data_IF_333232650181
#
_entry.id   IF_333232650181
#
_cell.length_a   1.000
_cell.length_b   1.000
_cell.length_c   1.000
_cell.angle_alpha   90.00
_cell.angle_beta   90.00
_cell.angle_gamma   90.00
#
_symmetry.space_group_name_H-M   'P 1'
#
loop_
_entity.id
_entity.type
_entity.pdbx_description
1 polymer ?
#
# COMPACT_ATOMS: atom_id res chain seq x y z
N UNK A 1 -14.66 10.74 -27.52
CA UNK A 1 -13.33 11.54 -26.14
C UNK A 1 -13.49 11.06 -25.29
N UNK A 2 -12.81 9.54 -24.68
CA UNK A 2 -12.79 9.50 -23.36
C UNK A 2 -12.35 10.22 -22.22
N UNK A 3 -13.30 10.47 -21.52
CA UNK A 3 -12.64 11.37 -20.19
C UNK A 3 -11.26 10.97 -19.63
N UNK A 4 -10.28 11.28 -18.96
CA UNK A 4 -9.08 11.46 -18.30
C UNK A 4 -9.51 10.15 -17.58
N UNK A 5 -10.08 9.96 -16.62
CA UNK A 5 -10.25 8.88 -15.76
C UNK A 5 -11.04 7.73 -16.76
N UNK A 6 -11.63 7.67 -18.03
CA UNK A 6 -11.61 6.46 -18.55
C UNK A 6 -10.24 5.48 -19.71
N UNK A 7 -9.52 7.17 -19.42
CA UNK A 7 -8.66 6.65 -20.10
C UNK A 7 -7.43 5.47 -19.10
N UNK A 8 -7.41 6.21 -17.77
CA UNK A 8 -6.68 5.40 -17.46
C UNK A 8 -7.52 4.36 -16.64
N UNK A 9 -8.85 4.34 -16.33
CA UNK A 9 -9.07 3.02 -16.61
C UNK A 9 -8.51 1.84 -16.84
N UNK A 10 -8.60 2.13 -18.04
CA UNK A 10 -7.82 1.33 -19.24
C UNK A 10 -6.99 0.70 -19.18
N UNK A 11 -6.10 1.16 -18.64
CA UNK A 11 -4.65 0.89 -17.89
C UNK A 11 -4.27 0.18 -16.27
N UNK A 12 -5.92 0.13 -16.39
CA UNK A 12 -5.73 -0.84 -14.68
C UNK A 12 -6.15 -2.19 -15.10
N UNK A 13 -5.61 -3.00 -14.02
CA UNK A 13 -5.47 -4.36 -14.09
C UNK A 13 -5.19 -5.31 -13.04
N UNK A 14 -6.03 -5.94 -12.34
CA UNK A 14 -6.01 -6.97 -11.10
C UNK A 14 -5.44 -8.03 -11.39
N UNK A 15 -4.31 -8.02 -10.84
CA UNK A 15 -3.13 -9.50 -10.28
C UNK A 15 -3.10 -9.43 -8.94
N UNK A 16 -3.89 -10.87 -8.46
CA UNK A 16 -4.29 -10.96 -6.88
C UNK A 16 -2.99 -11.12 -6.77
N UNK A 17 -2.44 -10.96 -5.18
CA UNK A 17 -1.39 -11.34 -4.61
C UNK A 17 -1.53 -12.91 -3.98
N UNK A 18 -0.22 -13.44 -3.92
CA UNK A 18 -0.43 -14.60 -3.35
C UNK A 18 -1.25 -14.47 -1.69
N UNK A 19 -2.03 -15.52 -1.38
CA UNK A 19 -2.73 -15.28 -0.28
C UNK A 19 -2.05 -15.52 0.90
N UNK A 20 -0.54 -15.73 1.30
CA UNK A 20 0.32 -15.34 2.56
C UNK A 20 0.75 -14.11 2.26
N UNK A 21 0.54 -13.65 1.38
CA UNK A 21 0.97 -11.59 1.80
C UNK A 21 0.16 -10.98 2.02
N UNK A 22 -0.91 -11.46 2.53
CA UNK A 22 -2.56 -10.71 2.92
C UNK A 22 -3.34 -11.30 4.16
N UNK A 23 -3.83 -10.56 4.56
CA UNK A 23 -4.54 -11.01 5.51
C UNK A 23 -6.21 -10.44 5.64
N UNK A 24 -6.57 -10.88 6.39
CA UNK A 24 -8.20 -10.22 7.27
C UNK A 24 -7.66 -8.68 7.83
N UNK A 25 -8.59 -7.84 7.68
CA UNK A 25 -8.69 -6.75 9.09
C UNK A 25 -9.41 -7.70 10.52
N UNK A 26 -8.82 -7.33 11.07
CA UNK A 26 -9.06 -7.66 12.92
C UNK A 26 -10.09 -6.84 13.48
N UNK A 27 -11.13 -7.22 13.68
CA UNK A 27 -11.94 -6.23 14.48
C UNK A 27 -11.97 -6.57 15.98
N UNK A 28 -10.87 -7.63 16.86
CA UNK A 28 -10.39 -7.58 17.83
C UNK A 28 -8.80 -8.14 18.14
N UNK A 29 -8.00 -7.62 18.68
CA UNK A 29 -6.89 -7.84 18.89
C UNK A 29 -6.44 -9.12 19.83
N UNK A 30 -5.01 -9.59 19.74
CA UNK A 30 -4.89 -11.38 20.16
C UNK A 30 -5.23 -11.33 21.88
N UNK A 31 -5.42 -10.05 22.23
CA UNK A 31 -5.94 -10.14 23.90
C UNK A 31 -7.99 -9.76 24.07
N UNK A 32 -8.40 -9.77 22.97
CA UNK A 32 -10.29 -9.63 23.07
C UNK A 32 -10.50 -8.06 22.99
N UNK A 33 -9.46 -7.37 22.71
CA UNK A 33 -10.03 -5.80 22.99
C UNK A 33 -10.34 -5.17 21.79
N UNK A 34 -11.19 -4.33 21.57
CA UNK A 34 -12.02 -4.11 20.20
C UNK A 34 -10.98 -3.51 19.84
N UNK A 35 -10.97 -3.44 17.88
CA UNK A 35 -10.00 -2.44 17.14
C UNK A 35 -11.31 -2.12 15.94
N UNK A 36 -10.60 -0.86 15.52
CA UNK A 36 -11.23 -0.31 14.21
C UNK A 36 -11.03 -0.98 12.79
N UNK A 37 -11.18 -1.84 11.62
CA UNK A 37 -10.89 -2.22 10.81
C UNK A 37 -10.84 -1.56 9.68
N UNK A 38 -11.58 -0.76 9.57
CA UNK A 38 -12.30 0.43 9.01
C UNK A 38 -10.84 1.34 8.11
N UNK A 39 -10.79 1.38 6.69
CA UNK A 39 -9.40 2.01 5.78
C UNK A 39 -9.76 3.52 6.04
N UNK A 40 -8.72 4.09 7.10
CA UNK A 40 -9.15 5.17 7.00
C UNK A 40 -7.52 5.99 6.86
N UNK A 41 -6.25 5.70 6.50
CA UNK A 41 -5.24 6.23 6.59
C UNK A 41 -4.32 5.67 4.90
N UNK A 42 -4.04 6.70 4.39
CA UNK A 42 -3.58 5.79 2.70
C UNK A 42 -1.72 5.91 3.25
N UNK A 43 -0.98 5.21 2.83
CA UNK A 43 0.10 5.03 3.00
C UNK A 43 0.92 4.63 1.28
N UNK A 44 1.97 5.75 1.55
CA UNK A 44 2.58 6.15 -0.06
C UNK A 44 3.96 5.32 -0.07
N UNK A 45 4.56 4.60 -0.83
CA UNK A 45 5.63 3.76 -0.81
C UNK A 45 5.96 3.91 -2.13
N UNK A 46 7.50 3.40 -2.42
CA UNK A 46 7.92 3.33 -3.50
C UNK A 46 8.40 1.86 -3.93
N UNK A 47 8.44 1.15 -4.93
CA UNK A 47 8.73 0.28 -5.07
C UNK A 47 10.62 -0.24 -4.80
N UNK A 48 11.21 0.57 -4.59
CA UNK A 48 12.36 0.71 -4.95
C UNK A 48 13.14 0.20 -6.00
N UNK A 49 12.78 -1.05 -6.78
CA UNK A 49 12.83 -1.48 -8.22
C UNK A 49 11.71 -1.70 -9.00
N UNK A 50 12.05 -2.27 -9.83
CA UNK A 50 10.61 -1.89 -11.15
C UNK A 50 9.17 -2.48 -11.02
N UNK A 51 8.14 -2.19 -10.96
CA UNK A 51 6.89 -2.73 -11.04
C UNK A 51 6.84 -3.90 -10.93
N UNK A 52 7.51 -5.16 -12.17
CA UNK A 52 7.65 -6.50 -12.50
C UNK A 52 7.98 -6.66 -11.01
N UNK A 53 9.01 -6.52 -10.62
CA UNK A 53 10.28 -6.99 -9.56
C UNK A 53 8.79 -7.05 -8.11
N UNK A 54 8.14 -6.01 -8.17
CA UNK A 54 7.46 -5.75 -6.98
C UNK A 54 6.11 -6.89 -7.30
N UNK A 55 5.65 -6.38 -8.17
CA UNK A 55 4.43 -7.29 -8.38
C UNK A 55 5.17 -9.35 -8.49
N UNK A 56 5.53 -9.21 -9.03
CA UNK A 56 6.46 -10.92 -8.81
C UNK A 56 6.49 -11.29 -7.41
N UNK A 57 7.39 -10.25 -6.27
CA UNK A 57 7.17 -10.81 -4.95
C UNK A 57 6.31 -10.40 -4.26
N UNK A 58 4.83 -9.82 -4.34
CA UNK A 58 3.97 -10.34 -4.10
C UNK A 58 3.02 -11.46 -4.31
N UNK A 59 3.27 -12.14 -5.67
CA UNK A 59 2.92 -13.56 -6.00
C UNK A 59 3.63 -14.61 -5.51
N UNK A 60 4.67 -14.28 -5.01
CA UNK A 60 5.49 -15.49 -4.70
C UNK A 60 5.30 -15.66 -3.10
N UNK A 61 5.05 -17.24 -2.98
CA UNK A 61 4.50 -17.31 -1.65
C UNK A 61 5.58 -17.03 -0.20
N UNK A 62 5.32 -16.69 0.76
CA UNK A 62 6.04 -15.97 1.49
C UNK A 62 5.64 -16.87 3.09
N UNK A 63 5.67 -18.20 3.56
CA UNK A 63 4.91 -18.89 4.58
C UNK A 63 5.76 -18.50 5.79
N UNK A 64 6.75 -17.51 5.77
CA UNK A 64 7.01 -16.84 7.45
C UNK A 64 6.47 -15.77 7.32
N UNK A 65 6.20 -15.39 8.39
CA UNK A 65 5.44 -14.13 8.61
C UNK A 65 6.21 -12.84 8.59
N UNK A 66 7.63 -13.38 8.87
CA UNK A 66 8.55 -11.93 8.65
C UNK A 66 9.05 -11.91 7.19
N UNK A 67 8.89 -12.52 6.46
CA UNK A 67 9.05 -12.05 4.99
C UNK A 67 8.00 -11.77 3.96
N UNK A 68 6.31 -11.73 4.64
CA UNK A 68 5.41 -11.64 4.45
C UNK A 68 5.37 -10.01 3.85
N UNK A 69 5.13 -9.70 2.42
CA UNK A 69 4.69 -8.46 2.14
C UNK A 69 3.83 -7.85 1.03
N UNK A 70 2.88 -6.66 0.88
CA UNK A 70 1.90 -6.52 -0.35
C UNK A 70 1.63 -4.77 -0.17
N UNK A 71 1.48 -4.40 -1.09
CA UNK A 71 0.72 -3.07 -0.97
C UNK A 71 -0.76 -3.39 -1.79
N UNK A 72 -1.58 -2.48 -1.66
CA UNK A 72 -2.83 -2.91 -2.29
C UNK A 72 -2.90 -2.53 -3.91
N UNK A 73 -2.42 -1.49 -3.98
CA UNK A 73 -2.11 -0.73 -5.31
C UNK A 73 -0.96 -0.48 -5.71
N UNK A 74 0.03 -0.98 -7.07
CA UNK A 74 0.72 -0.18 -7.83
C UNK A 74 0.38 0.60 -8.88
N UNK A 75 1.51 1.50 -8.99
CA UNK A 75 1.22 2.74 -9.86
C UNK A 75 2.89 2.75 -11.11
N UNK A 76 2.60 2.13 -12.30
CA UNK A 76 4.01 1.89 -13.10
C UNK A 76 4.03 3.44 -13.44
N UNK A 77 5.55 3.36 -14.28
CA UNK A 77 5.79 4.62 -15.16
C UNK A 77 5.13 5.31 -15.88
N UNK A 78 4.41 4.25 -16.08
CA UNK A 78 3.36 5.09 -17.56
C UNK A 78 2.12 5.17 -17.37
N UNK A 79 1.82 5.00 -15.80
CA UNK A 79 0.71 5.10 -15.05
C UNK A 79 -0.32 4.55 -15.38
N UNK A 80 0.12 2.59 -15.66
CA UNK A 80 -0.39 1.90 -14.63
C UNK A 80 -0.88 1.09 -13.98
N UNK A 81 -1.99 0.86 -13.64
CA UNK A 81 -2.66 0.87 -12.26
C UNK A 81 -2.66 -0.77 -12.15
N UNK A 82 -2.16 -1.46 -11.42
CA UNK A 82 -2.20 -2.81 -10.42
C UNK A 82 -2.81 -2.80 -9.49
N UNK A 83 -3.87 -3.34 -8.97
CA UNK A 83 -4.60 -4.02 -8.10
C UNK A 83 -4.23 -5.28 -7.39
N UNK A 84 -3.56 -5.62 -6.19
CA UNK A 84 -3.15 -6.61 -5.84
C UNK A 84 -3.83 -7.58 -4.87
N UNK A 85 -4.05 -6.19 -4.02
CA UNK A 85 -4.87 -6.85 -2.54
C UNK A 85 -6.33 -6.04 -2.62
N UNK A 86 -7.08 -6.66 -2.25
CA UNK A 86 -8.50 -6.07 -2.12
C UNK A 86 -8.55 -5.39 -1.34
N UNK A 87 -8.55 -3.85 -1.36
CA UNK A 87 -8.92 -2.63 -0.06
C UNK A 87 -9.34 -2.94 1.00
N UNK A 88 -10.22 -3.88 1.38
CA UNK A 88 -11.48 -4.57 2.26
C UNK A 88 -10.25 -5.93 2.73
N UNK A 89 -9.16 -6.25 2.52
CA UNK A 89 -8.20 -6.87 2.98
C UNK A 89 -6.79 -5.89 3.59
N UNK A 90 -6.06 -6.62 4.86
CA UNK A 90 -5.21 -6.31 5.13
C UNK A 90 -3.94 -6.69 4.44
N UNK A 91 -3.14 -5.60 3.73
CA UNK A 91 -1.90 -5.51 3.03
C UNK A 91 -0.84 -5.92 4.02
N UNK A 92 -0.09 -6.28 3.64
CA UNK A 92 1.16 -6.25 4.55
C UNK A 92 2.42 -5.08 4.13
N UNK A 93 2.14 -3.91 4.37
CA UNK A 93 2.91 -2.82 3.68
C UNK A 93 3.53 -1.99 4.55
N UNK A 94 3.70 -1.97 6.28
CA UNK A 94 4.19 -1.40 7.12
C UNK A 94 4.59 -2.35 8.25
N UNK A 95 5.53 -2.42 8.50
CA UNK A 95 5.86 -3.32 9.98
C UNK A 95 5.41 -2.49 11.30
N UNK A 96 6.71 -2.35 12.26
CA UNK A 96 6.08 -1.77 13.19
C UNK A 96 6.00 -0.18 12.87
N UNK A 97 4.52 0.37 13.43
CA UNK A 97 4.38 1.74 12.97
C UNK A 97 3.33 1.54 13.12
N UNK A 98 2.90 3.19 13.13
CA UNK A 98 2.01 4.30 13.74
C UNK A 98 1.83 5.42 12.78
N UNK A 99 0.44 5.74 13.01
CA UNK A 99 -0.10 7.00 12.36
C UNK A 99 -0.89 7.84 13.42
N UNK A 100 -0.14 8.97 14.25
CA UNK A 100 -0.75 9.77 14.95
C UNK A 100 -0.88 9.47 16.12
N UNK A 101 0.38 8.27 16.21
CA UNK A 101 0.19 7.81 17.50
C UNK A 101 -0.78 6.56 17.94
N UNK A 102 -1.42 5.88 16.46
CA UNK A 102 -2.36 4.87 16.64
C UNK A 102 -1.88 4.01 15.79
N UNK A 103 -1.76 2.63 16.30
CA UNK A 103 -1.33 1.34 15.78
C UNK A 103 -2.53 0.09 15.68
N UNK A 104 -2.17 -0.75 15.39
CA UNK A 104 -3.28 -2.27 15.91
C UNK A 104 -2.06 -3.54 16.07
N UNK A 105 -2.34 -3.97 17.20
CA UNK A 105 -1.83 -5.24 17.04
C UNK A 105 -2.72 -6.27 16.88
N UNK A 106 -2.22 -6.90 15.78
CA UNK A 106 -3.02 -8.41 15.35
C UNK A 106 -2.47 -9.15 15.71
N UNK A 107 -1.47 -9.55 16.53
CA UNK A 107 -0.16 -10.96 16.28
C UNK A 107 0.23 -10.63 17.45
N UNK A 108 0.52 -11.54 18.84
CA UNK A 108 1.12 -11.15 20.16
C UNK A 108 2.47 -11.54 19.65
N UNK A 109 2.94 -12.27 18.61
CA UNK A 109 4.24 -11.74 18.14
C UNK A 109 5.37 -10.54 18.00
N UNK A 110 4.06 -10.08 17.42
CA UNK A 110 4.83 -8.95 16.66
C UNK A 110 4.44 -7.51 17.46
N UNK A 111 4.64 -6.76 16.78
CA UNK A 111 5.04 -5.04 17.32
C UNK A 111 3.18 -4.86 16.58
N UNK A 112 3.14 -3.50 17.21
CA UNK A 112 1.94 -2.34 16.62
C UNK A 112 2.11 -2.21 15.52
N UNK A 113 1.08 -1.84 14.01
CA UNK A 113 1.20 -1.63 12.78
C UNK A 113 0.11 -0.75 12.43
N UNK A 114 -0.06 0.29 11.07
CA UNK A 114 -0.85 0.72 10.57
C UNK A 114 -1.56 -0.37 10.04
N UNK A 115 -1.29 -1.50 9.32
CA UNK A 115 -1.85 -2.33 8.38
C UNK A 115 -3.02 -2.71 8.73
N UNK A 116 -3.99 -2.93 10.06
CA UNK A 116 -5.25 -3.34 9.97
C UNK A 116 -6.13 -1.94 9.96
N UNK A 117 -5.66 -0.55 9.36
CA UNK A 117 -6.56 0.48 9.37
C UNK A 117 -5.96 1.21 7.81
N UNK A 118 -4.82 0.61 7.60
CA UNK A 118 -4.23 1.57 6.16
C UNK A 118 -4.56 0.80 4.99
N UNK A 119 -4.48 1.86 4.11
CA UNK A 119 -4.60 1.44 2.60
C UNK A 119 -3.33 1.85 2.35
N UNK A 120 -2.33 1.11 1.46
CA UNK A 120 -1.03 1.28 0.54
C UNK A 120 -0.74 1.17 -0.42
N UNK A 121 -0.43 2.76 -1.12
CA UNK A 121 -0.31 2.42 -2.50
C UNK A 121 1.22 2.68 -3.00
N UNK A 122 1.85 2.16 -3.98
CA UNK A 122 3.12 1.87 -4.25
C UNK A 122 3.30 2.92 -5.36
N UNK A 123 4.61 3.79 -5.74
CA UNK A 123 4.73 4.40 -7.13
C UNK A 123 5.80 3.17 -7.53
N UNK A 124 5.91 3.27 -8.56
CA UNK A 124 7.06 2.70 -9.44
C UNK A 124 8.21 3.47 -9.06
N UNK A 125 9.44 3.38 -8.61
CA UNK A 125 10.58 3.70 -8.56
C UNK A 125 11.60 4.21 -10.02
N UNK A 126 11.55 5.55 -10.51
CA UNK A 126 12.67 5.67 -11.69
C UNK A 126 13.47 4.87 -11.66
N UNK A 127 14.33 4.17 -12.58
CA UNK A 127 15.29 3.65 -13.07
C UNK A 127 16.94 4.33 -12.62
N UNK A 128 17.08 4.97 -12.27
CA UNK A 128 17.67 6.41 -11.79
C UNK A 128 17.80 6.20 -9.49
N UNK A 129 16.74 5.75 -9.20
CA UNK A 129 16.51 5.36 -7.84
C UNK A 129 16.53 3.77 -7.30
N UNK A 130 17.12 2.88 -8.27
CA UNK A 130 16.95 1.55 -8.09
C UNK A 130 18.67 1.39 -7.62
N UNK A 131 19.16 2.27 -7.02
CA UNK A 131 20.25 1.91 -6.29
C UNK A 131 19.97 2.14 -4.87
N UNK A 132 19.13 2.25 -4.06
CA UNK A 132 18.53 2.70 -3.04
C UNK A 132 18.80 3.58 -2.17
N UNK A 133 19.18 4.58 -2.91
CA UNK A 133 19.88 5.46 -2.19
C UNK A 133 18.93 6.55 -1.55
N UNK A 134 17.78 6.25 -2.32
CA UNK A 134 16.63 7.26 -1.99
C UNK A 134 16.18 8.05 -3.02
N UNK A 135 17.24 8.55 -3.90
CA UNK A 135 16.83 9.78 -4.53
C UNK A 135 17.14 9.44 -5.96
N UNK A 136 16.31 10.21 -6.79
CA UNK A 136 16.09 10.19 -8.14
C UNK A 136 15.03 10.85 -8.95
N UNK A 137 15.50 11.36 -10.38
CA UNK A 137 14.70 12.08 -10.92
C UNK A 137 13.30 12.40 -10.81
N UNK A 138 12.64 11.87 -10.18
CA UNK A 138 10.89 12.12 -9.41
C UNK A 138 9.98 11.21 -10.39
N UNK A 139 8.68 11.48 -10.08
CA UNK A 139 7.64 10.77 -11.02
C UNK A 139 7.10 11.29 -11.91
N UNK A 140 6.55 10.45 -12.49
CA UNK A 140 6.02 11.15 -14.29
C UNK A 140 4.98 11.56 -13.88
N UNK A 141 4.80 12.55 -14.84
CA UNK A 141 3.11 12.76 -14.59
C UNK A 141 2.13 12.13 -14.50
N UNK A 142 2.25 10.78 -15.45
CA UNK A 142 1.45 9.71 -15.57
C UNK A 142 1.02 9.02 -14.20
N UNK A 143 2.11 9.12 -13.50
CA UNK A 143 1.86 8.46 -12.47
C UNK A 143 1.21 9.07 -11.09
N UNK A 144 1.32 10.37 -11.54
CA UNK A 144 0.60 11.53 -10.78
C UNK A 144 -0.76 11.60 -11.07
N UNK A 145 -1.06 11.76 -12.10
CA UNK A 145 -2.60 11.42 -12.82
C UNK A 145 -3.21 9.84 -12.34
N UNK A 146 -2.08 9.11 -11.99
CA UNK A 146 -2.72 7.73 -11.73
C UNK A 146 -3.25 7.69 -10.23
N UNK A 147 -2.30 7.93 -9.70
CA UNK A 147 -2.15 8.17 -7.88
C UNK A 147 -3.42 9.13 -8.02
N UNK A 148 -3.65 10.03 -8.05
CA UNK A 148 -5.06 11.13 -7.87
C UNK A 148 -5.97 9.91 -7.91
N UNK A 149 -6.15 9.43 -9.43
CA UNK A 149 -7.26 8.48 -9.89
C UNK A 149 -7.71 7.56 -8.44
N UNK A 150 -6.68 6.62 -7.77
CA UNK A 150 -6.93 6.16 -6.99
C UNK A 150 -7.11 6.60 -5.41
N UNK A 151 -6.35 7.66 -5.55
CA UNK A 151 -6.72 8.30 -4.09
C UNK A 151 -8.08 8.97 -4.17
N UNK A 152 -8.34 9.31 -5.09
CA UNK A 152 -10.14 9.99 -5.17
C UNK A 152 -11.19 8.82 -5.16
N UNK A 153 -10.75 7.86 -5.56
CA UNK A 153 -11.60 6.53 -5.37
C UNK A 153 -11.77 5.94 -4.00
N UNK A 154 -10.34 5.82 -3.24
CA UNK A 154 -10.60 5.50 -1.79
C UNK A 154 -10.99 6.76 -0.68
N UNK A 155 -10.75 8.04 -1.21
CA UNK A 155 -11.49 8.95 -0.23
C UNK A 155 -12.83 8.96 -0.24
N UNK A 156 -13.36 8.78 -1.50
CA UNK A 156 -14.58 8.89 -1.79
C UNK A 156 -15.50 7.28 -1.38
N UNK A 157 -15.01 6.20 -1.44
CA UNK A 157 -15.39 4.92 -0.95
C UNK A 157 -15.27 4.93 0.91
N UNK A 158 -14.13 5.67 1.39
CA UNK A 158 -14.17 5.18 2.85
C UNK A 158 -14.27 6.58 3.47
N UNK A 159 -14.54 7.81 3.15
CA UNK A 159 -15.19 8.63 3.83
C UNK A 159 -14.09 9.00 4.51
N UNK A 160 -12.65 9.13 4.70
CA UNK A 160 -11.56 9.77 5.19
C UNK A 160 -10.92 10.75 4.07
N UNK A 161 -10.39 11.62 5.19
CA UNK A 161 -9.86 12.99 4.39
C UNK A 161 -8.01 13.03 4.32
N UNK A 162 -8.16 13.68 3.19
CA UNK A 162 -6.83 14.15 2.26
C UNK A 162 -5.43 14.16 3.56
N UNK A 163 -5.85 15.04 4.54
CA UNK A 163 -4.54 15.04 5.78
C UNK A 163 -4.58 13.43 6.45
N UNK A 164 -5.04 12.39 5.81
CA UNK A 164 -5.31 10.87 6.82
C UNK A 164 -4.38 10.58 5.16
N UNK A 165 -3.34 10.92 4.47
CA UNK A 165 -2.35 10.39 3.22
C UNK A 165 -1.00 10.65 3.75
N UNK A 166 -0.53 10.15 4.33
CA UNK A 166 1.07 10.14 4.71
C UNK A 166 2.35 9.07 3.81
N UNK A 167 3.06 9.16 4.02
CA UNK A 167 4.10 7.99 3.87
C UNK A 167 5.03 6.99 4.49
N UNK A 168 5.20 5.95 4.22
CA UNK A 168 5.74 5.17 4.72
C UNK A 168 6.71 5.87 5.88
N UNK A 169 8.29 6.18 5.61
CA UNK A 169 8.65 6.76 5.98
C UNK A 169 8.45 8.03 7.60
N UNK A 170 6.95 8.27 7.30
CA UNK A 170 6.31 9.62 8.43
C UNK A 170 5.51 8.00 9.79
N UNK A 171 5.38 6.89 9.43
CA UNK A 171 4.79 6.15 9.56
C UNK A 171 5.23 4.92 10.45
N UNK A 172 6.53 4.61 10.07
CA UNK A 172 8.08 4.03 10.28
C UNK A 172 8.04 4.27 11.87
N UNK A 173 8.75 2.94 12.30
CA UNK A 173 9.01 2.78 13.67
C UNK A 173 9.85 1.92 14.08
N UNK A 174 10.28 1.37 13.18
CA UNK A 174 11.31 0.20 13.15
C UNK A 174 12.68 0.58 13.04
N UNK A 175 12.71 2.13 11.70
CA UNK A 175 13.76 2.55 11.81
C UNK A 175 14.88 2.14 9.76
N UNK A 176 13.56 1.52 9.08
CA UNK A 176 14.18 0.95 8.12
C UNK A 176 13.85 2.24 6.65
#
# INVERSE_FOLDING_TARGET
>A
LLTKRGKLSQLRQSIPADPTNYGERYRRNPWGEPLNPDPRVVVLHETVYSLSSAVNTFLTPHPRDEDQVSYHTLVGLDGSIVDVVDPLKRAYGSGYSAFLGEWAVTNAEFQGSVNNFALHLSLETPRDGHDGEGRHSGYTSRQYDALSLVLDDWLERFQFQASSITTHRHVDLGGE
#
